data_IF_496842601490
#
_entry.id   IF_496842601490
#
_cell.length_a   1.000
_cell.length_b   1.000
_cell.length_c   1.000
_cell.angle_alpha   90.00
_cell.angle_beta   90.00
_cell.angle_gamma   90.00
#
_symmetry.space_group_name_H-M   'P 1'
#
loop_
_entity.id
_entity.type
_entity.pdbx_description
1 polymer ?
#
# COMPACT_ATOMS: atom_id res chain seq x y z
N UNK A 1 43.84 -0.78 -73.66
CA UNK A 1 43.54 -1.81 -72.27
C UNK A 1 42.65 -1.37 -71.33
N UNK A 2 41.22 -0.77 -71.09
CA UNK A 2 40.70 -0.01 -69.75
C UNK A 2 40.96 -1.07 -68.78
N UNK A 3 41.24 -0.59 -67.83
CA UNK A 3 41.07 -1.48 -66.10
C UNK A 3 39.85 -0.42 -65.40
N UNK A 4 38.84 -1.39 -65.55
CA UNK A 4 37.76 -0.76 -64.87
C UNK A 4 37.89 -0.78 -63.33
N UNK A 5 37.63 0.21 -62.51
CA UNK A 5 37.97 -0.13 -60.88
C UNK A 5 37.28 -0.07 -60.59
N UNK A 6 36.62 -1.52 -59.56
CA UNK A 6 35.19 -1.31 -59.34
C UNK A 6 35.13 -0.78 -57.44
N UNK A 7 35.10 -0.01 -57.27
CA UNK A 7 34.85 1.11 -56.24
C UNK A 7 32.81 0.20 -55.44
N UNK A 8 33.62 -0.75 -54.36
CA UNK A 8 32.30 -1.62 -53.61
C UNK A 8 32.88 -0.80 -52.67
N UNK A 9 31.34 0.11 -52.43
CA UNK A 9 30.67 0.74 -51.53
C UNK A 9 30.46 0.09 -50.21
N UNK A 10 30.92 -0.15 -49.05
CA UNK A 10 30.53 -0.97 -48.22
C UNK A 10 29.62 -0.20 -46.95
N UNK A 11 28.68 -0.11 -46.81
CA UNK A 11 27.42 1.10 -46.24
C UNK A 11 27.33 -0.30 -44.77
N UNK A 12 28.76 0.27 -44.43
CA UNK A 12 28.48 -0.47 -42.75
C UNK A 12 27.54 0.40 -41.68
N UNK A 13 25.78 -0.47 -42.05
CA UNK A 13 24.72 -0.18 -40.84
C UNK A 13 25.24 -0.25 -39.62
N UNK A 14 25.86 0.90 -38.82
CA UNK A 14 25.89 1.18 -37.67
C UNK A 14 24.34 1.32 -36.93
N UNK A 15 24.26 -0.35 -36.51
CA UNK A 15 23.11 0.00 -35.72
C UNK A 15 23.58 0.99 -34.40
N UNK A 16 23.01 2.33 -34.59
CA UNK A 16 22.89 2.95 -33.23
C UNK A 16 21.73 2.38 -32.23
N UNK A 17 22.08 1.60 -31.62
CA UNK A 17 21.25 1.35 -29.89
C UNK A 17 21.30 2.64 -29.71
N UNK A 18 19.99 3.40 -29.59
CA UNK A 18 19.77 4.83 -29.36
C UNK A 18 18.50 3.94 -28.02
N UNK A 19 19.97 3.87 -26.96
CA UNK A 19 19.99 4.02 -26.00
C UNK A 19 19.09 5.39 -25.82
N UNK A 20 17.31 5.18 -25.33
CA UNK A 20 16.62 5.88 -24.66
C UNK A 20 16.87 6.45 -22.95
N UNK A 21 16.95 7.49 -23.02
CA UNK A 21 17.40 7.98 -21.80
C UNK A 21 16.39 7.64 -20.92
N UNK A 22 16.63 7.17 -19.74
CA UNK A 22 15.98 6.55 -18.60
C UNK A 22 14.58 7.59 -18.12
N UNK A 23 13.50 7.23 -17.76
CA UNK A 23 12.48 7.90 -17.62
C UNK A 23 12.69 7.82 -15.77
N UNK A 24 12.88 9.17 -15.34
CA UNK A 24 13.12 9.63 -14.07
C UNK A 24 11.65 10.20 -13.34
N UNK A 25 11.57 8.71 -12.29
CA UNK A 25 10.73 8.95 -11.41
C UNK A 25 11.04 9.64 -10.17
N UNK A 26 10.37 10.65 -9.63
CA UNK A 26 10.62 11.09 -8.66
C UNK A 26 9.72 10.61 -7.46
N UNK A 27 10.14 10.20 -6.43
CA UNK A 27 9.35 9.49 -5.15
C UNK A 27 10.05 10.05 -3.69
N UNK A 28 9.37 10.24 -2.85
CA UNK A 28 9.20 11.01 -1.58
C UNK A 28 10.21 9.76 -0.94
N UNK A 29 10.31 8.90 -1.22
CA UNK A 29 11.04 7.96 0.03
C UNK A 29 11.48 6.58 -0.80
N UNK A 30 12.75 6.46 -1.12
CA UNK A 30 13.57 5.60 -1.53
C UNK A 30 13.19 4.38 -0.71
N UNK A 31 12.56 2.71 -1.03
CA UNK A 31 12.62 1.57 -1.03
C UNK A 31 13.64 1.00 0.02
N UNK A 32 13.05 0.53 1.31
CA UNK A 32 13.85 0.41 2.44
C UNK A 32 14.67 -1.43 2.16
N UNK A 33 13.55 -2.45 1.97
CA UNK A 33 13.94 -3.51 1.64
C UNK A 33 13.01 -4.40 0.02
N UNK A 34 13.76 -4.97 -0.50
CA UNK A 34 13.43 -5.19 -1.97
C UNK A 34 13.16 -7.36 -2.06
N UNK A 35 13.58 -7.84 -0.80
CA UNK A 35 12.98 -8.94 -0.51
C UNK A 35 11.58 -9.13 -0.42
N UNK A 36 10.84 -9.37 -1.18
CA UNK A 36 9.28 -9.93 -1.34
C UNK A 36 9.14 -10.18 -0.03
N UNK A 37 9.21 -10.92 0.48
CA UNK A 37 8.84 -11.97 2.11
C UNK A 37 9.42 -10.92 3.12
N UNK A 38 9.77 -9.50 3.15
CA UNK A 38 10.29 -8.83 3.91
C UNK A 38 10.22 -7.36 4.53
N UNK A 39 9.67 -6.94 2.60
CA UNK A 39 9.17 -5.60 2.61
C UNK A 39 7.85 -5.42 3.66
N UNK A 40 8.13 -4.02 3.97
CA UNK A 40 6.82 -3.46 4.86
C UNK A 40 6.67 -1.96 4.51
N UNK A 41 7.35 -1.50 3.90
CA UNK A 41 7.24 0.08 3.23
C UNK A 41 6.62 0.29 1.57
N UNK A 42 5.74 1.20 1.83
CA UNK A 42 4.83 1.49 0.32
C UNK A 42 5.86 1.40 -0.94
N UNK A 43 7.07 2.00 -0.90
CA UNK A 43 7.89 2.46 -1.86
C UNK A 43 8.39 0.85 -2.45
N UNK A 44 8.57 0.14 -1.52
CA UNK A 44 9.50 -1.30 -1.81
C UNK A 44 7.94 -2.16 -2.15
N UNK A 45 6.96 -1.93 -1.62
CA UNK A 45 5.96 -2.83 -2.54
C UNK A 45 5.13 -2.74 -3.29
N UNK A 46 5.12 -1.14 -3.71
CA UNK A 46 5.16 -1.03 -5.32
C UNK A 46 6.29 -1.46 -6.58
N UNK A 47 7.51 -1.27 -5.72
CA UNK A 47 8.39 -1.91 -6.61
C UNK A 47 8.76 -3.42 -7.02
N UNK A 48 7.98 -3.94 -5.71
CA UNK A 48 8.42 -6.08 -5.80
C UNK A 48 6.58 -6.30 -6.91
N UNK A 49 5.80 -5.06 -6.80
CA UNK A 49 5.08 -5.83 -7.88
C UNK A 49 5.26 -5.26 -9.44
N UNK A 50 6.45 -4.37 -9.57
CA UNK A 50 6.77 -4.21 -10.87
C UNK A 50 7.72 -5.38 -11.13
N UNK A 51 8.60 -5.87 -10.24
CA UNK A 51 8.96 -7.25 -10.35
C UNK A 51 8.60 -8.67 -10.28
N UNK A 52 7.96 -8.55 -9.42
CA UNK A 52 6.86 -10.12 -9.25
C UNK A 52 5.65 -10.17 -9.76
N UNK A 53 5.71 -11.28 -10.46
CA UNK A 53 4.15 -11.90 -10.47
C UNK A 53 3.56 -12.35 -9.10
N UNK A 54 2.45 -12.23 -8.98
CA UNK A 54 1.86 -12.96 -7.56
C UNK A 54 1.06 -14.53 -7.81
N UNK A 55 0.96 -14.92 -7.13
CA UNK A 55 0.22 -16.01 -7.06
C UNK A 55 -1.67 -15.81 -7.51
N UNK A 56 -1.84 -15.21 -6.29
CA UNK A 56 -3.52 -14.24 -6.95
C UNK A 56 -3.18 -12.61 -6.91
N UNK A 57 -3.62 -11.91 -7.22
CA UNK A 57 -3.94 -10.59 -7.52
C UNK A 57 -5.55 -10.35 -7.14
N UNK A 58 -5.74 -9.17 -7.05
CA UNK A 58 -6.87 -8.19 -6.62
C UNK A 58 -6.96 -7.34 -8.12
N UNK A 59 -8.48 -7.34 -8.57
CA UNK A 59 -8.51 -6.45 -10.04
C UNK A 59 -8.82 -5.13 -9.52
N UNK A 60 -9.42 -4.53 -10.27
CA UNK A 60 -9.79 -3.14 -10.36
C UNK A 60 -11.56 -3.83 -9.89
N UNK A 61 -12.09 -4.24 -10.23
CA UNK A 61 -13.65 -4.83 -9.41
C UNK A 61 -13.64 -5.68 -8.17
N UNK A 62 -12.32 -5.34 -7.31
CA UNK A 62 -12.21 -6.50 -5.87
C UNK A 62 -12.33 -7.48 -6.25
N UNK A 63 -12.14 -8.20 -7.77
CA UNK A 63 -12.36 -9.79 -7.57
C UNK A 63 -10.93 -10.40 -7.44
N UNK A 64 -10.87 -11.48 -6.69
CA UNK A 64 -9.59 -12.60 -6.71
C UNK A 64 -8.89 -13.20 -8.00
N UNK A 65 -8.18 -12.39 -8.72
CA UNK A 65 -7.79 -13.54 -9.92
C UNK A 65 -6.17 -14.09 -9.72
N UNK A 66 -5.85 -14.56 -10.85
CA UNK A 66 -4.91 -15.80 -11.29
C UNK A 66 -4.34 -15.46 -12.27
N UNK A 67 -3.43 -15.42 -12.75
CA UNK A 67 -2.41 -15.61 -13.95
C UNK A 67 -2.58 -16.84 -14.29
N UNK A 68 -1.97 -17.78 -13.30
CA UNK A 68 -1.48 -19.12 -13.17
C UNK A 68 -2.47 -19.96 -12.76
N UNK A 69 -3.02 -19.77 -11.95
CA UNK A 69 -4.18 -20.55 -11.27
C UNK A 69 -5.56 -20.52 -11.14
N UNK A 70 -6.04 -21.66 -11.42
CA UNK A 70 -7.39 -22.08 -11.24
C UNK A 70 -7.57 -22.19 -9.97
N UNK A 71 -8.15 -21.61 -9.29
CA UNK A 71 -8.34 -22.11 -7.94
C UNK A 71 -9.51 -22.89 -7.61
N UNK A 72 -9.99 -24.13 -7.18
CA UNK A 72 -11.09 -24.92 -6.56
C UNK A 72 -11.35 -24.85 -5.36
N UNK A 73 -12.06 -24.54 -4.73
CA UNK A 73 -12.57 -24.63 -3.06
C UNK A 73 -13.54 -26.01 -2.97
N UNK A 74 -12.73 -27.43 -2.82
CA UNK A 74 -13.75 -28.42 -2.20
C UNK A 74 -14.74 -28.36 -1.08
N UNK A 75 -14.32 -27.83 -0.18
CA UNK A 75 -15.20 -27.25 1.21
C UNK A 75 -13.93 -26.29 2.05
N UNK A 76 -14.76 -25.17 2.95
CA UNK A 76 -14.14 -24.02 3.34
C UNK A 76 -12.91 -24.51 3.96
N UNK A 77 -12.42 -25.81 4.53
CA UNK A 77 -11.17 -26.38 4.56
C UNK A 77 -10.35 -26.97 3.92
N UNK A 78 -10.23 -26.87 2.17
CA UNK A 78 -10.03 -27.75 1.50
C UNK A 78 -10.14 -26.99 -0.03
N UNK A 79 -8.85 -26.90 0.34
CA UNK A 79 -8.62 -26.27 -1.91
C UNK A 79 -7.71 -26.87 -2.63
N UNK A 80 -7.99 -26.69 -3.76
CA UNK A 80 -7.01 -27.39 -5.03
C UNK A 80 -6.55 -26.01 -5.97
N UNK A 81 -5.62 -26.01 -5.84
CA UNK A 81 -4.62 -24.71 -6.87
C UNK A 81 -4.22 -25.60 -8.41
N UNK A 82 -5.02 -25.60 -9.07
CA UNK A 82 -4.64 -26.33 -10.51
C UNK A 82 -3.46 -25.07 -11.49
N UNK A 83 -2.74 -25.66 -11.63
CA UNK A 83 -1.90 -24.89 -13.03
C UNK A 83 -2.30 -24.80 -14.00
N UNK A 84 -2.81 -23.77 -14.47
CA UNK A 84 -3.18 -23.18 -15.67
C UNK A 84 -2.13 -23.93 -17.42
N UNK A 85 -2.88 -23.65 -18.21
CA UNK A 85 -1.77 -23.33 -19.54
C UNK A 85 -0.66 -22.16 -20.02
N UNK A 86 -1.06 -21.06 -18.75
CA UNK A 86 -0.10 -19.83 -19.10
C UNK A 86 1.61 -19.88 -19.03
N UNK A 87 1.85 -19.63 -19.65
CA UNK A 87 4.00 -19.87 -19.38
C UNK A 87 4.44 -18.12 -19.03
N UNK A 88 5.09 -18.37 -17.92
CA UNK A 88 5.92 -17.48 -17.00
C UNK A 88 6.90 -17.25 -17.18
N UNK A 89 8.05 -16.70 -16.84
CA UNK A 89 9.16 -16.62 -16.71
C UNK A 89 10.07 -15.90 -15.45
N UNK A 90 11.02 -16.51 -15.04
CA UNK A 90 11.72 -15.86 -14.13
C UNK A 90 12.94 -15.48 -14.96
N UNK A 91 13.63 -13.88 -14.50
CA UNK A 91 14.92 -13.30 -14.97
C UNK A 91 15.79 -13.65 -15.50
N UNK A 92 16.39 -15.30 -15.00
CA UNK A 92 16.82 -16.38 -15.62
C UNK A 92 16.38 -17.42 -16.54
N UNK A 93 15.26 -17.02 -17.40
CA UNK A 93 14.85 -17.27 -18.15
C UNK A 93 14.27 -19.24 -18.12
N UNK A 94 14.03 -19.49 -16.66
CA UNK A 94 13.32 -21.21 -15.96
C UNK A 94 11.68 -20.49 -16.17
N UNK A 95 10.87 -21.34 -16.45
CA UNK A 95 9.72 -21.18 -16.68
C UNK A 95 8.70 -21.22 -14.91
N UNK A 96 7.92 -20.74 -14.88
CA UNK A 96 7.19 -20.59 -13.57
C UNK A 96 6.25 -22.24 -13.32
N UNK A 97 7.04 -23.10 -12.58
CA UNK A 97 6.11 -24.02 -12.35
C UNK A 97 5.19 -24.08 -11.40
N UNK A 98 4.16 -25.31 -11.04
CA UNK A 98 3.80 -25.44 -10.31
C UNK A 98 4.50 -25.67 -8.67
N UNK A 99 5.48 -26.21 -8.81
CA UNK A 99 6.57 -26.72 -7.71
C UNK A 99 7.55 -25.03 -6.92
N UNK A 100 7.19 -24.18 -8.39
CA UNK A 100 7.43 -22.72 -7.35
C UNK A 100 6.49 -21.99 -6.84
N UNK A 101 5.19 -22.60 -7.31
CA UNK A 101 3.86 -21.97 -6.43
C UNK A 101 4.15 -22.48 -4.89
N UNK A 102 4.23 -23.56 -4.98
CA UNK A 102 3.83 -24.66 -3.47
C UNK A 102 5.20 -24.00 -2.93
N UNK A 103 6.67 -24.05 -3.51
CA UNK A 103 7.72 -23.41 -3.38
C UNK A 103 7.76 -22.25 -1.89
N UNK A 104 6.65 -21.36 -2.67
CA UNK A 104 6.64 -20.01 -2.66
C UNK A 104 5.28 -20.01 -1.55
N UNK A 105 4.52 -20.65 -1.52
CA UNK A 105 3.53 -20.73 -0.18
C UNK A 105 4.30 -21.80 0.83
N UNK A 106 4.94 -22.77 0.85
CA UNK A 106 5.74 -23.96 2.15
C UNK A 106 6.81 -22.70 2.60
N UNK A 107 7.51 -22.02 1.66
CA UNK A 107 9.07 -20.82 2.23
C UNK A 107 8.58 -19.81 3.06
N UNK A 108 7.10 -19.13 2.73
CA UNK A 108 6.98 -18.10 3.59
C UNK A 108 5.93 -18.66 4.82
N UNK A 109 5.23 -19.96 4.96
CA UNK A 109 4.57 -20.71 5.99
C UNK A 109 5.77 -20.99 6.69
N UNK A 110 7.27 -21.27 6.34
CA UNK A 110 8.31 -21.79 7.31
C UNK A 110 8.97 -20.61 7.83
N UNK A 111 9.02 -19.48 7.50
CA UNK A 111 9.56 -18.50 7.43
C UNK A 111 9.07 -16.96 8.62
N UNK A 112 10.00 -18.18 9.62
CA UNK A 112 8.84 -16.60 10.62
C UNK A 112 9.39 -14.95 10.56
N UNK A 113 9.99 -14.33 9.94
CA UNK A 113 10.02 -13.47 9.69
C UNK A 113 9.41 -12.68 8.50
N UNK A 114 8.91 -13.59 7.66
CA UNK A 114 8.12 -13.16 6.27
C UNK A 114 7.17 -12.58 6.86
N UNK A 115 5.98 -11.36 6.05
CA UNK A 115 5.11 -10.88 6.61
C UNK A 115 4.06 -11.87 6.17
N UNK A 116 3.84 -12.76 5.79
CA UNK A 116 3.33 -13.39 4.68
C UNK A 116 2.77 -14.66 6.33
N UNK A 117 3.79 -15.07 6.95
CA UNK A 117 3.70 -16.14 7.95
C UNK A 117 3.07 -16.33 8.50
N UNK A 118 2.29 -15.49 9.33
CA UNK A 118 0.80 -15.59 10.15
C UNK A 118 -0.24 -15.92 9.49
N UNK A 119 -0.30 -15.59 8.14
CA UNK A 119 -1.57 -15.99 7.56
C UNK A 119 -1.11 -17.00 7.24
N UNK A 120 -0.28 -18.08 6.51
CA UNK A 120 0.14 -18.62 5.98
C UNK A 120 -0.33 -20.53 7.21
N UNK A 121 -0.17 -20.05 8.51
CA UNK A 121 -0.14 -20.94 9.40
C UNK A 121 -1.56 -21.26 9.69
N UNK A 122 -2.62 -21.08 8.95
CA UNK A 122 -3.75 -21.38 9.12
C UNK A 122 -3.57 -22.94 8.35
N UNK A 123 -2.56 -23.37 7.40
CA UNK A 123 -2.29 -24.30 6.32
C UNK A 123 -1.68 -25.77 7.55
N UNK A 124 -2.94 -27.12 7.49
CA UNK A 124 -2.15 -27.56 8.35
C UNK A 124 -1.54 -28.80 7.22
N UNK A 125 -2.21 -28.91 6.18
CA UNK A 125 -1.09 -29.45 5.55
C UNK A 125 -1.11 -29.18 4.09
N UNK A 126 0.12 -29.34 2.93
CA UNK A 126 0.21 -29.10 1.67
C UNK A 126 0.97 -29.88 1.34
N UNK A 127 0.90 -30.01 -0.19
CA UNK A 127 1.17 -31.04 -1.30
C UNK A 127 1.09 -30.93 -2.45
N UNK A 128 2.00 -30.87 -3.05
CA UNK A 128 1.76 -31.24 -5.06
C UNK A 128 1.56 -32.64 -5.60
N UNK A 129 0.23 -32.79 -6.19
CA UNK A 129 0.19 -34.23 -6.99
C UNK A 129 -0.18 -33.93 -8.31
N UNK A 130 0.83 -34.24 -8.38
CA UNK A 130 0.65 -34.22 -10.31
C UNK A 130 0.81 -32.27 -10.82
N UNK A 131 0.07 -31.79 -11.14
CA UNK A 131 0.11 -30.51 -11.81
C UNK A 131 -0.97 -29.69 -10.46
N UNK A 132 -1.03 -30.05 -9.55
CA UNK A 132 -2.21 -29.53 -8.76
C UNK A 132 -1.63 -29.49 -6.94
N UNK A 133 -2.01 -28.41 -6.20
CA UNK A 133 -1.17 -28.08 -5.16
C UNK A 133 -2.87 -28.31 -4.47
N UNK A 134 -2.81 -29.11 -3.34
CA UNK A 134 -3.72 -29.22 -2.42
C UNK A 134 -3.58 -28.81 -0.91
N UNK A 135 -4.39 -28.27 -0.35
CA UNK A 135 -4.09 -27.33 0.59
C UNK A 135 -5.00 -27.65 1.76
N UNK A 136 -4.79 -27.90 2.61
CA UNK A 136 -5.97 -28.33 4.12
C UNK A 136 -5.68 -27.29 5.01
N UNK A 137 -6.89 -26.89 6.10
CA UNK A 137 -6.55 -25.90 6.30
C UNK A 137 -7.06 -26.60 7.67
N UNK A 138 -6.29 -25.83 9.37
CA UNK A 138 -6.66 -26.29 10.29
C UNK A 138 -7.74 -25.86 10.69
N UNK A 139 -8.65 -24.70 9.89
CA UNK A 139 -10.32 -24.83 10.29
C UNK A 139 -10.44 -24.25 8.95
N UNK A 140 -12.03 -23.93 8.81
CA UNK A 140 -12.80 -23.65 7.97
C UNK A 140 -12.42 -21.70 7.61
N UNK A 141 -11.84 -21.54 6.52
CA UNK A 141 -11.69 -20.02 5.86
C UNK A 141 -11.97 -20.10 4.51
N UNK A 142 -13.33 -19.78 4.25
CA UNK A 142 -13.83 -19.56 2.80
C UNK A 142 -12.85 -18.29 1.95
N UNK A 143 -12.16 -17.46 2.54
CA UNK A 143 -11.83 -16.20 2.28
C UNK A 143 -9.89 -16.84 1.89
N UNK A 144 -9.65 -18.16 2.22
CA UNK A 144 -7.95 -18.49 2.26
C UNK A 144 -7.31 -18.03 1.24
N UNK A 145 -7.58 -17.86 -0.48
CA UNK A 145 -7.24 -17.46 -1.32
C UNK A 145 -6.51 -16.27 -1.57
N UNK A 146 -7.35 -15.20 -0.80
CA UNK A 146 -6.80 -13.91 -0.25
C UNK A 146 -5.66 -13.67 0.28
N UNK A 147 -5.61 -14.62 1.10
CA UNK A 147 -3.73 -14.56 1.73
C UNK A 147 -2.77 -14.92 0.89
N UNK A 148 -3.65 -15.65 -0.08
CA UNK A 148 -1.59 -16.47 -1.39
C UNK A 148 -1.79 -14.91 -1.97
N UNK A 149 -1.91 -13.64 -2.21
CA UNK A 149 -1.50 -12.58 -2.60
C UNK A 149 0.21 -12.53 -2.61
N UNK A 150 0.98 -13.51 -2.74
CA UNK A 150 2.38 -13.81 -2.56
C UNK A 150 2.90 -13.47 -3.76
N UNK A 151 4.09 -12.85 -4.17
CA UNK A 151 5.66 -12.60 -4.82
C UNK A 151 5.66 -13.93 -5.65
N UNK A 152 5.91 -14.47 -6.54
CA UNK A 152 6.31 -15.78 -7.03
C UNK A 152 7.75 -15.94 -6.58
N UNK A 153 8.24 -17.28 -5.95
CA UNK A 153 9.98 -16.83 -5.80
C UNK A 153 10.34 -18.79 -6.94
N UNK A 154 11.18 -18.32 -7.11
CA UNK A 154 11.75 -19.96 -7.82
C UNK A 154 12.15 -21.06 -6.85
N UNK A 155 11.36 -21.80 -7.07
CA UNK A 155 11.99 -23.17 -6.06
C UNK A 155 13.57 -23.44 -5.71
N UNK A 156 14.08 -22.69 -6.54
CA UNK A 156 16.20 -23.09 -6.57
C UNK A 156 16.03 -21.79 -5.54
N UNK A 157 15.47 -20.79 -4.98
CA UNK A 157 15.83 -19.57 -4.90
C UNK A 157 17.05 -19.66 -3.50
N UNK A 158 17.52 -20.65 -2.81
CA UNK A 158 18.06 -20.86 -1.69
C UNK A 158 19.50 -21.27 -2.65
N UNK A 159 19.57 -22.16 -3.27
CA UNK A 159 20.45 -22.53 -4.38
C UNK A 159 21.21 -21.21 -5.22
N UNK A 160 20.15 -20.48 -5.49
CA UNK A 160 20.44 -19.32 -6.13
C UNK A 160 21.43 -17.94 -4.92
N UNK A 161 21.40 -18.12 -3.82
CA UNK A 161 22.01 -17.49 -3.11
C UNK A 161 21.69 -16.23 -3.49
N UNK A 162 20.68 -15.50 -3.90
CA UNK A 162 19.72 -13.94 -4.54
C UNK A 162 20.12 -12.98 -3.06
N UNK A 163 21.17 -12.18 -3.73
CA UNK A 163 21.43 -10.72 -2.40
C UNK A 163 20.18 -9.88 -3.15
N UNK A 164 19.25 -9.84 -2.20
CA UNK A 164 18.19 -9.21 -2.77
C UNK A 164 18.08 -7.48 -2.09
N UNK A 165 19.33 -7.44 -1.24
CA UNK A 165 20.28 -5.53 -1.58
C UNK A 165 20.68 -5.40 -2.81
N UNK A 166 20.93 -6.30 -3.68
CA UNK A 166 21.73 -5.63 -4.91
C UNK A 166 20.75 -6.58 -6.46
N UNK A 167 19.92 -7.15 -6.11
CA UNK A 167 19.87 -7.76 -7.45
C UNK A 167 18.28 -8.50 -7.04
N UNK A 168 17.34 -9.15 -8.29
CA UNK A 168 16.20 -9.52 -7.77
C UNK A 168 16.18 -10.49 -8.31
N UNK A 169 15.25 -11.80 -8.32
CA UNK A 169 14.73 -12.91 -9.62
C UNK A 169 13.27 -12.80 -9.81
N UNK A 170 13.24 -11.59 -10.40
CA UNK A 170 11.66 -11.20 -11.06
C UNK A 170 10.95 -12.31 -11.92
N UNK A 171 9.70 -12.15 -12.12
CA UNK A 171 8.89 -12.90 -12.73
C UNK A 171 7.90 -12.32 -14.06
N UNK A 172 7.98 -10.69 -13.41
CA UNK A 172 6.68 -9.79 -14.01
C UNK A 172 8.17 -8.84 -15.21
N UNK A 173 7.73 -7.37 -15.56
CA UNK A 173 8.02 -7.05 -16.61
C UNK A 173 9.23 -6.47 -16.37
N UNK A 174 9.79 -6.15 -15.06
CA UNK A 174 10.86 -5.35 -14.84
C UNK A 174 11.97 -6.33 -14.03
N UNK A 175 13.21 -5.73 -14.14
CA UNK A 175 14.03 -6.36 -13.52
C UNK A 175 15.24 -5.55 -13.04
N UNK A 176 15.78 -5.60 -12.07
CA UNK A 176 16.76 -4.32 -11.05
C UNK A 176 17.34 -4.42 -11.67
N UNK A 177 18.13 -3.10 -13.03
CA UNK A 177 19.77 -3.01 -13.22
C UNK A 177 20.85 -2.58 -11.78
N UNK A 178 20.29 -1.89 -11.48
CA UNK A 178 21.07 -1.12 -10.04
C UNK A 178 20.29 -0.74 -9.39
N UNK A 179 20.86 -1.10 -8.11
CA UNK A 179 20.22 0.02 -6.78
C UNK A 179 21.13 1.07 -6.28
N UNK A 180 22.13 1.06 -6.50
CA UNK A 180 23.37 2.53 -5.98
C UNK A 180 23.71 2.72 -7.15
N UNK A 181 24.09 4.42 -6.82
CA UNK A 181 23.67 5.34 -6.34
C UNK A 181 21.84 5.96 -6.16
N UNK A 182 21.28 5.21 -7.27
CA UNK A 182 20.00 4.79 -7.70
C UNK A 182 19.12 3.64 -7.96
N UNK A 183 18.23 3.16 -7.61
CA UNK A 183 17.45 2.11 -8.00
C UNK A 183 17.14 2.20 -9.63
N UNK A 184 17.54 1.77 -10.19
CA UNK A 184 17.04 1.46 -11.64
C UNK A 184 16.66 0.41 -12.44
N UNK A 185 15.15 -0.14 -13.04
CA UNK A 185 14.85 -0.43 -13.05
C UNK A 185 14.85 -0.47 -14.84
N UNK A 186 14.98 -1.93 -15.21
CA UNK A 186 14.94 -2.33 -16.54
C UNK A 186 13.44 -3.24 -17.01
N UNK A 187 12.52 -2.22 -17.97
CA UNK A 187 11.54 -3.30 -18.35
C UNK A 187 11.70 -4.48 -19.77
N UNK A 188 11.41 -5.30 -20.06
CA UNK A 188 11.85 -5.94 -20.54
C UNK A 188 12.27 -5.86 -22.53
N UNK A 189 11.65 -4.62 -22.63
CA UNK A 189 11.62 -3.98 -23.95
C UNK A 189 12.89 -3.31 -23.83
N UNK A 190 13.41 -2.62 -22.98
CA UNK A 190 14.85 -1.71 -23.05
C UNK A 190 14.17 -0.81 -22.15
N UNK A 191 12.98 -0.46 -21.62
CA UNK A 191 12.95 1.40 -20.98
C UNK A 191 13.16 1.30 -19.77
N UNK A 192 14.03 1.80 -19.15
CA UNK A 192 14.15 2.09 -18.05
C UNK A 192 13.92 3.20 -17.22
N UNK A 193 13.17 2.92 -16.01
CA UNK A 193 12.73 3.58 -15.08
C UNK A 193 14.21 3.82 -13.92
N UNK A 194 14.27 5.24 -14.10
CA UNK A 194 15.45 5.81 -12.76
C UNK A 194 14.42 6.43 -11.28
N UNK A 195 14.47 6.06 -10.09
CA UNK A 195 13.78 6.05 -9.20
C UNK A 195 14.82 7.05 -8.64
N UNK A 196 14.58 8.56 -8.72
CA UNK A 196 14.68 9.59 -7.68
C UNK A 196 14.25 10.35 -6.31
N UNK A 197 14.81 9.62 -5.12
CA UNK A 197 14.30 10.24 -3.85
C UNK A 197 14.33 11.60 -3.92
N UNK A 198 13.37 12.34 -3.47
CA UNK A 198 13.38 13.61 -3.77
C UNK A 198 11.85 13.91 -2.20
N UNK A 199 12.76 13.84 -0.91
CA UNK A 199 12.15 14.35 0.37
C UNK A 199 10.82 15.62 -0.27
N UNK A 200 11.39 16.92 0.05
CA UNK A 200 10.62 17.88 0.17
C UNK A 200 9.40 17.76 -1.24
N UNK A 201 8.06 17.79 -1.17
CA UNK A 201 7.35 17.99 -2.48
C UNK A 201 7.46 19.36 -3.02
N UNK A 202 7.51 20.30 -2.60
CA UNK A 202 8.06 21.59 -3.28
C UNK A 202 9.12 21.13 -4.41
N UNK A 203 10.44 21.00 -3.91
CA UNK A 203 11.72 20.84 -4.78
C UNK A 203 11.44 19.95 -5.93
N UNK A 204 10.55 18.62 -5.38
CA UNK A 204 10.16 17.49 -6.22
C UNK A 204 9.61 17.93 -7.50
N UNK A 205 8.20 18.73 -7.01
CA UNK A 205 7.26 19.36 -8.46
C UNK A 205 8.28 20.40 -9.15
N UNK A 206 9.60 21.07 -7.99
CA UNK A 206 10.14 22.31 -9.18
C UNK A 206 11.20 20.84 -10.14
N UNK A 207 11.93 20.20 -9.85
CA UNK A 207 12.02 19.30 -10.49
C UNK A 207 11.43 18.45 -11.68
N UNK A 208 10.40 18.16 -11.49
CA UNK A 208 9.41 18.12 -12.51
C UNK A 208 9.20 18.97 -13.73
N UNK A 209 8.56 20.61 -13.07
CA UNK A 209 9.31 21.75 -13.99
C UNK A 209 10.19 22.04 -14.96
N UNK A 210 11.48 21.72 -13.85
CA UNK A 210 12.83 22.16 -14.64
C UNK A 210 13.18 20.61 -15.23
N UNK A 211 12.65 19.93 -15.61
CA UNK A 211 12.38 18.39 -16.54
C UNK A 211 14.19 17.80 -15.66
N UNK A 212 14.14 18.21 -14.37
CA UNK A 212 14.84 16.67 -13.67
C UNK A 212 15.15 15.18 -13.34
N UNK A 213 13.09 15.54 -13.61
CA UNK A 213 12.29 14.19 -13.10
C UNK A 213 11.62 14.53 -14.58
N UNK A 214 11.20 12.90 -14.64
CA UNK A 214 10.03 13.03 -15.75
C UNK A 214 8.50 13.30 -15.39
N UNK A 215 8.74 12.50 -14.14
CA UNK A 215 7.05 12.19 -13.49
C UNK A 215 7.06 12.17 -11.79
N UNK A 216 5.82 12.24 -11.32
CA UNK A 216 5.97 11.85 -10.08
C UNK A 216 4.05 11.61 -9.88
N UNK A 217 4.40 10.76 -8.49
CA UNK A 217 2.80 10.62 -8.10
C UNK A 217 2.76 10.17 -6.70
N UNK A 218 1.50 11.02 -6.20
CA UNK A 218 1.22 11.59 -4.70
C UNK A 218 2.49 12.30 -4.18
N UNK A 219 1.80 12.03 -2.45
CA UNK A 219 2.33 13.09 -2.14
C UNK A 219 2.91 13.94 -2.62
N UNK A 220 2.30 15.23 -2.93
CA UNK A 220 1.82 16.33 -2.80
C UNK A 220 0.90 17.42 -2.52
N UNK A 221 0.95 18.57 -1.72
CA UNK A 221 0.14 19.26 -1.02
C UNK A 221 -0.83 20.01 -1.89
N UNK A 222 -2.06 20.34 -1.53
CA UNK A 222 -2.69 21.28 -2.52
C UNK A 222 -2.22 21.90 -3.56
N UNK A 223 -1.52 22.50 -2.57
CA UNK A 223 -0.95 24.56 -3.29
C UNK A 223 -0.09 23.64 -3.84
N UNK A 224 0.44 22.71 -4.31
CA UNK A 224 1.77 21.98 -5.20
C UNK A 224 1.18 22.02 -6.15
N UNK A 225 0.28 21.19 -5.83
CA UNK A 225 -0.61 20.33 -7.47
C UNK A 225 -1.29 21.33 -8.34
N UNK A 226 -2.11 22.61 -7.25
CA UNK A 226 -2.47 23.58 -8.15
C UNK A 226 -1.36 24.68 -8.67
N UNK A 227 -0.10 24.23 -8.02
CA UNK A 227 1.16 24.80 -9.09
C UNK A 227 1.37 23.95 -10.43
N UNK A 228 1.56 23.24 -10.43
CA UNK A 228 2.01 21.98 -11.14
C UNK A 228 0.59 22.12 -12.38
N UNK A 229 -0.90 21.82 -11.76
CA UNK A 229 -2.02 22.21 -12.63
C UNK A 229 -1.78 23.46 -13.67
N UNK A 230 -1.03 24.46 -13.00
CA UNK A 230 -1.08 26.15 -14.10
C UNK A 230 0.13 25.74 -14.65
N UNK A 231 1.10 24.66 -14.63
CA UNK A 231 2.51 24.53 -15.50
C UNK A 231 1.88 23.99 -17.21
N UNK A 232 2.15 25.23 -18.17
CA UNK A 232 1.70 24.79 -18.93
C UNK A 232 2.40 23.26 -20.17
N UNK A 233 3.81 23.27 -20.13
CA UNK A 233 5.08 21.72 -19.96
C UNK A 233 4.35 20.54 -19.18
N UNK A 234 3.37 20.46 -18.10
CA UNK A 234 3.24 19.62 -17.08
C UNK A 234 1.54 18.99 -17.44
N UNK A 235 1.79 17.67 -18.01
CA UNK A 235 0.39 16.91 -17.45
C UNK A 235 0.18 16.40 -16.21
N UNK A 236 -1.01 16.96 -15.71
CA UNK A 236 -1.50 16.04 -14.62
C UNK A 236 -3.10 15.07 -14.79
N UNK A 237 -2.84 14.48 -14.06
CA UNK A 237 -4.18 14.08 -13.64
C UNK A 237 -4.43 13.86 -12.00
N UNK A 238 -5.55 13.12 -11.76
CA UNK A 238 -6.32 12.99 -10.18
C UNK A 238 -7.68 12.13 -10.34
N UNK A 239 -7.25 10.90 -9.32
CA UNK A 239 -8.94 9.92 -9.19
C UNK A 239 -8.71 9.77 -7.99
N UNK A 240 -10.23 9.02 -7.46
CA UNK A 240 -10.34 8.81 -6.26
C UNK A 240 -9.46 7.54 -5.63
N UNK A 241 -8.82 7.60 -4.51
CA UNK A 241 -8.13 6.79 -4.08
C UNK A 241 -8.57 5.80 -3.16
N UNK A 242 -8.29 4.66 -2.64
CA UNK A 242 -8.61 3.49 -2.12
C UNK A 242 -8.00 2.79 -0.48
N UNK A 243 -6.91 4.28 -0.47
CA UNK A 243 -5.78 4.36 0.64
C UNK A 243 -6.42 5.26 1.49
N UNK A 244 -6.67 4.95 3.12
CA UNK A 244 -7.21 5.42 4.03
C UNK A 244 -5.99 6.21 5.39
N UNK A 245 -6.49 7.15 5.74
CA UNK A 245 -5.79 7.84 6.77
C UNK A 245 -7.19 7.84 7.58
N UNK A 246 -6.25 7.81 8.99
CA UNK A 246 -7.00 7.63 10.03
C UNK A 246 -6.06 7.97 11.69
N UNK A 247 -6.43 7.89 12.60
CA UNK A 247 -6.32 8.79 14.17
C UNK A 247 -6.42 6.79 14.77
N UNK A 248 -5.77 6.12 14.97
CA UNK A 248 -5.57 5.17 16.12
C UNK A 248 -5.40 5.82 17.49
N UNK A 249 -5.88 4.79 17.91
CA UNK A 249 -5.55 5.21 19.57
C UNK A 249 -5.24 3.63 20.43
N UNK A 250 -4.49 3.88 21.64
CA UNK A 250 -4.01 2.64 21.98
C UNK A 250 -5.30 2.87 23.55
N UNK A 251 -5.79 1.71 23.44
CA UNK A 251 -6.73 1.51 24.92
C UNK A 251 -6.80 1.25 25.71
N UNK A 252 -5.17 0.51 25.83
CA UNK A 252 -4.30 0.63 27.05
C UNK A 252 -4.31 1.99 28.03
N UNK A 253 -4.02 2.78 27.39
CA UNK A 253 -3.97 4.29 27.86
C UNK A 253 -4.84 5.74 28.66
N UNK A 254 -4.08 5.86 29.52
CA UNK A 254 -5.42 6.82 30.91
C UNK A 254 -5.87 7.54 29.92
N UNK A 255 -6.03 8.08 29.29
CA UNK A 255 -7.50 8.71 28.35
C UNK A 255 -8.04 8.13 27.14
N UNK A 256 -7.22 7.71 26.32
CA UNK A 256 -7.53 7.10 24.75
C UNK A 256 -8.25 5.57 25.24
N UNK A 257 -8.63 5.65 26.21
CA UNK A 257 -9.29 3.69 26.84
C UNK A 257 -10.68 4.54 26.99
N UNK A 258 -10.65 5.36 27.35
CA UNK A 258 -12.38 5.64 27.60
C UNK A 258 -13.20 6.40 26.20
N UNK A 259 -14.24 5.47 25.78
CA UNK A 259 -14.95 5.73 24.66
C UNK A 259 -15.59 7.03 24.78
N UNK A 260 -15.47 8.04 25.47
CA UNK A 260 -16.45 9.38 25.16
C UNK A 260 -15.34 10.15 25.11
N UNK A 261 -14.05 10.37 25.58
CA UNK A 261 -12.26 11.00 25.06
C UNK A 261 -12.75 10.69 23.61
N UNK A 262 -12.69 9.54 23.17
CA UNK A 262 -12.30 9.39 21.57
C UNK A 262 -13.41 9.93 20.69
N UNK A 263 -14.52 9.55 21.54
CA UNK A 263 -16.19 10.27 20.68
C UNK A 263 -16.09 11.73 20.89
N UNK A 264 -15.51 12.58 21.31
CA UNK A 264 -15.03 13.51 21.79
C UNK A 264 -13.84 14.13 20.89
N UNK A 265 -12.93 13.32 20.59
CA UNK A 265 -12.02 13.53 19.65
C UNK A 265 -12.55 13.80 17.98
N UNK A 266 -13.20 12.54 17.86
CA UNK A 266 -14.13 12.61 16.65
C UNK A 266 -14.54 13.27 16.09
N UNK A 267 -15.66 14.23 17.01
CA UNK A 267 -16.52 15.63 16.64
C UNK A 267 -15.84 16.54 16.94
N UNK A 268 -14.55 16.42 17.87
CA UNK A 268 -13.69 17.87 17.90
C UNK A 268 -12.82 18.20 16.42
N UNK A 269 -12.50 17.27 15.54
CA UNK A 269 -11.67 17.44 14.05
C UNK A 269 -12.86 17.54 13.09
N UNK A 270 -12.60 18.95 12.52
CA UNK A 270 -13.34 19.45 11.01
C UNK A 270 -12.50 18.30 9.83
N UNK A 271 -13.26 17.37 9.75
CA UNK A 271 -12.02 16.96 8.73
C UNK A 271 -12.59 17.05 7.63
N UNK A 272 -13.33 17.65 6.88
CA UNK A 272 -13.78 18.81 5.63
C UNK A 272 -12.87 20.12 5.30
N UNK A 273 -12.43 20.74 6.44
CA UNK A 273 -11.72 21.58 6.39
C UNK A 273 -10.49 21.31 6.07
N UNK A 274 -10.12 20.41 6.63
CA UNK A 274 -8.68 19.41 6.93
C UNK A 274 -8.50 18.92 4.36
N UNK A 275 -9.31 18.22 4.49
CA UNK A 275 -9.64 18.01 3.15
C UNK A 275 -9.74 19.30 2.19
N UNK A 276 -10.56 20.09 2.18
CA UNK A 276 -10.55 21.36 1.70
C UNK A 276 -9.37 22.16 1.33
N UNK A 277 -8.70 22.31 2.39
CA UNK A 277 -7.67 22.97 2.02
C UNK A 277 -6.09 22.46 1.74
N UNK A 278 -6.25 21.35 1.88
CA UNK A 278 -4.71 20.29 2.21
C UNK A 278 -5.00 19.18 0.99
N UNK A 279 -5.99 18.71 0.31
CA UNK A 279 -5.92 17.64 -0.41
C UNK A 279 -6.83 18.48 -1.76
N UNK A 280 -6.55 17.29 -2.55
CA UNK A 280 -7.26 17.24 -4.15
C UNK A 280 -8.44 16.78 -4.07
N UNK A 281 -9.20 17.43 -4.81
CA UNK A 281 -10.98 17.09 -5.31
C UNK A 281 -11.75 15.63 -5.21
N UNK A 282 -10.23 14.93 -4.96
CA UNK A 282 -10.67 13.37 -5.09
C UNK A 282 -10.47 12.94 -4.15
N UNK A 283 -9.94 13.77 -2.53
CA UNK A 283 -10.17 12.90 -1.69
C UNK A 283 -11.51 13.14 -0.94
N UNK A 284 -11.77 11.77 -0.44
CA UNK A 284 -13.09 11.71 0.39
C UNK A 284 -13.29 11.76 1.16
N UNK A 285 -14.40 12.08 2.13
CA UNK A 285 -14.21 11.67 3.78
C UNK A 285 -14.43 10.18 4.02
N UNK A 286 -14.05 9.73 5.14
CA UNK A 286 -14.70 8.04 4.81
C UNK A 286 -14.43 8.09 6.74
N UNK A 287 -15.76 7.16 7.00
CA UNK A 287 -16.57 6.90 7.81
C UNK A 287 -16.13 5.29 8.46
N UNK A 288 -15.42 4.08 7.40
CA UNK A 288 -14.93 3.02 7.39
C UNK A 288 -13.71 2.81 6.85
N UNK A 289 -13.25 1.71 7.28
CA UNK A 289 -11.92 1.12 6.35
C UNK A 289 -12.22 1.06 4.64
N UNK A 290 -13.05 0.35 4.35
CA UNK A 290 -13.38 -0.21 2.67
C UNK A 290 -14.16 1.18 2.07
N UNK A 291 -14.22 1.68 0.71
CA UNK A 291 -14.81 2.58 0.05
C UNK A 291 -15.56 2.06 0.13
N UNK A 292 -16.88 3.11 -0.66
CA UNK A 292 -18.08 2.98 -0.91
C UNK A 292 -19.01 2.25 -2.39
N UNK A 293 -17.82 1.88 -2.96
CA UNK A 293 -17.85 1.02 -4.02
C UNK A 293 -17.18 -0.65 -3.90
N UNK A 294 -16.84 -0.56 -2.52
CA UNK A 294 -16.62 -2.09 -2.20
C UNK A 294 -17.88 -2.64 -1.73
N UNK A 295 -17.70 -4.69 -1.76
CA UNK A 295 -19.25 -4.61 -1.86
C UNK A 295 -19.84 -5.09 -0.44
N UNK A 296 -18.53 -5.00 0.54
CA UNK A 296 -18.75 -4.73 1.60
C UNK A 296 -19.16 -3.59 2.69
N UNK A 297 -19.19 -2.46 1.80
CA UNK A 297 -18.95 -1.35 2.67
C UNK A 297 -20.31 -1.51 3.05
N UNK A 298 -20.55 -0.23 4.44
CA UNK A 298 -21.70 -0.55 4.99
C UNK A 298 -22.19 1.26 5.17
N UNK A 299 -23.34 1.47 4.81
CA UNK A 299 -23.70 2.87 5.22
C UNK A 299 -24.09 3.24 6.34
N UNK A 300 -23.10 4.31 7.13
CA UNK A 300 -23.08 4.52 8.35
C UNK A 300 -23.31 5.94 8.65
N UNK A 301 -23.60 6.83 9.40
CA UNK A 301 -24.00 7.90 9.35
C UNK A 301 -22.58 8.54 9.74
N UNK A 302 -22.23 9.40 9.46
CA UNK A 302 -20.51 10.34 9.80
C UNK A 302 -20.45 11.11 11.03
N UNK A 303 -19.77 10.79 12.06
CA UNK A 303 -19.49 11.97 13.20
C UNK A 303 -19.10 12.73 12.74
N UNK A 304 -20.07 13.89 12.78
CA UNK A 304 -20.18 15.07 12.10
C UNK A 304 -18.94 15.99 12.96
N UNK A 305 -18.90 16.98 12.77
CA UNK A 305 -17.84 18.12 13.49
C UNK A 305 -18.61 18.77 14.15
N UNK A 306 -19.04 18.68 15.94
CA UNK A 306 -19.37 19.30 16.78
C UNK A 306 -18.93 19.52 18.10
N UNK A 307 -18.35 20.83 17.91
CA UNK A 307 -17.53 20.96 19.32
C UNK A 307 -18.11 21.24 20.58
N UNK A 308 -19.27 21.42 20.26
CA UNK A 308 -20.05 21.88 21.73
C UNK A 308 -20.41 20.40 21.83
N UNK A 309 -20.66 18.94 21.36
CA UNK A 309 -21.11 17.83 21.52
C UNK A 309 -19.66 17.59 22.28
N UNK A 310 -18.07 17.58 21.35
CA UNK A 310 -16.89 17.24 22.28
C UNK A 310 -16.83 17.39 23.61
N UNK A 311 -17.50 18.85 24.08
CA UNK A 311 -17.32 19.27 25.04
C UNK A 311 -17.95 18.51 26.26
N UNK A 312 -19.31 18.46 25.59
CA UNK A 312 -20.15 17.20 26.37
C UNK A 312 -19.71 15.87 27.18
N UNK A 313 -19.31 15.45 25.83
CA UNK A 313 -18.73 14.59 25.93
C UNK A 313 -17.40 13.90 26.77
N UNK A 314 -16.90 14.96 26.96
CA UNK A 314 -15.59 15.20 28.00
C UNK A 314 -15.80 15.71 29.03
N UNK A 315 -17.24 16.21 29.69
CA UNK A 315 -17.68 16.46 30.77
C UNK A 315 -18.87 15.07 31.06
N UNK A 316 -18.98 14.46 30.37
CA UNK A 316 -19.67 12.96 30.41
C UNK A 316 -18.45 12.09 31.32
N UNK A 317 -17.20 12.21 30.39
CA UNK A 317 -16.39 11.80 30.79
C UNK A 317 -15.73 11.60 32.09
N UNK A 318 -15.64 12.96 33.09
CA UNK A 318 -15.54 13.12 34.14
C UNK A 318 -14.05 13.31 34.25
N UNK A 319 -13.27 13.92 33.38
CA UNK A 319 -11.69 13.98 33.26
C UNK A 319 -12.15 16.08 33.53
N UNK A 320 -10.81 16.25 33.72
CA UNK A 320 -10.51 17.87 34.32
C UNK A 320 -9.94 18.47 32.75
N UNK A 321 -10.19 19.33 32.44
CA UNK A 321 -9.75 20.01 31.43
C UNK A 321 -8.46 21.41 31.74
N UNK A 322 -7.86 20.98 30.98
CA UNK A 322 -7.58 20.86 29.69
C UNK A 322 -6.58 18.90 29.75
N UNK A 323 -6.81 18.22 29.58
CA UNK A 323 -5.98 16.99 29.42
C UNK A 323 -4.96 16.83 28.10
N UNK A 324 -3.84 16.60 28.10
CA UNK A 324 -2.81 16.24 27.63
C UNK A 324 -2.55 14.99 26.75
N UNK A 325 -2.99 14.63 25.53
CA UNK A 325 -2.56 13.29 25.12
C UNK A 325 -1.39 13.30 23.75
N UNK A 326 -0.26 12.53 24.34
CA UNK A 326 0.53 12.14 23.39
C UNK A 326 0.23 11.79 21.85
N UNK A 327 0.69 12.61 20.79
CA UNK A 327 0.32 12.42 19.24
C UNK A 327 1.58 12.05 18.50
N UNK A 328 1.76 10.87 18.02
CA UNK A 328 3.13 10.21 17.29
C UNK A 328 2.73 10.52 15.44
N UNK A 329 4.02 10.91 15.18
CA UNK A 329 3.61 11.00 14.10
C UNK A 329 5.32 10.93 13.13
N UNK A 330 5.09 10.45 12.22
CA UNK A 330 6.42 10.74 10.93
C UNK A 330 7.16 12.34 10.76
N UNK A 331 8.75 12.22 10.69
CA UNK A 331 9.28 13.66 10.38
C UNK A 331 8.54 13.67 8.90
N UNK A 332 7.75 13.59 8.41
CA UNK A 332 7.50 13.89 7.03
C UNK A 332 6.77 15.32 7.49
N UNK A 333 6.95 16.38 6.44
CA UNK A 333 6.41 17.64 7.11
C UNK A 333 4.97 17.86 6.70
N UNK A 334 4.50 17.43 5.93
CA UNK A 334 3.06 17.01 5.43
C UNK A 334 1.76 16.28 6.97
N UNK A 335 2.76 15.71 7.43
CA UNK A 335 2.13 14.95 8.40
C UNK A 335 2.24 15.35 9.46
N UNK A 336 2.86 16.06 9.55
CA UNK A 336 3.29 17.66 10.69
C UNK A 336 2.61 18.24 10.72
N UNK A 337 2.20 19.09 9.38
CA UNK A 337 1.27 20.37 8.92
C UNK A 337 0.27 19.64 9.93
N UNK A 338 -0.68 18.71 9.20
CA UNK A 338 -1.97 17.73 9.51
C UNK A 338 -2.17 17.33 11.13
N UNK A 339 -0.80 16.98 11.85
CA UNK A 339 -1.06 16.84 13.12
C UNK A 339 -1.25 18.14 13.70
N UNK A 340 -0.60 19.74 13.24
CA UNK A 340 -0.64 20.67 13.94
C UNK A 340 -1.73 21.37 13.48
N UNK A 341 -2.47 20.82 12.80
CA UNK A 341 -3.97 21.44 12.68
C UNK A 341 -4.93 20.79 13.53
N UNK A 342 -4.65 19.72 13.63
CA UNK A 342 -5.86 18.32 14.21
C UNK A 342 -5.43 19.15 16.03
N UNK A 343 -4.24 19.43 16.45
CA UNK A 343 -4.03 20.10 17.79
C UNK A 343 -4.30 21.62 18.08
N UNK A 344 -4.23 22.17 16.93
CA UNK A 344 -5.32 23.27 16.79
C UNK A 344 -7.30 23.42 16.78
N UNK A 345 -7.54 22.21 16.14
CA UNK A 345 -8.95 22.16 16.18
C UNK A 345 -9.44 21.61 17.71
N UNK A 346 -8.80 20.53 18.55
CA UNK A 346 -8.99 19.75 19.50
C UNK A 346 -8.56 20.96 20.83
N UNK A 347 -7.23 21.74 20.76
CA UNK A 347 -7.31 22.65 21.50
C UNK A 347 -8.79 23.63 22.02
N UNK A 348 -9.52 23.95 21.07
CA UNK A 348 -11.04 24.62 21.20
C UNK A 348 -11.52 24.21 21.86
N UNK A 349 -11.52 22.58 22.25
CA UNK A 349 -12.37 21.87 23.25
C UNK A 349 -11.55 21.38 24.25
N UNK A 350 -10.43 21.86 24.63
CA UNK A 350 -9.25 21.54 26.17
C UNK A 350 -8.73 20.19 25.70
N UNK A 351 -8.51 19.49 24.59
CA UNK A 351 -7.66 18.62 24.57
C UNK A 351 -5.81 19.07 23.84
N UNK A 352 -5.49 18.98 24.92
CA UNK A 352 -3.77 19.66 24.20
C UNK A 352 -2.94 17.78 23.66
N UNK A 353 -2.73 18.31 22.78
CA UNK A 353 -1.48 17.21 22.13
C UNK A 353 -0.22 17.83 22.35
N UNK A 354 0.34 16.71 22.61
CA UNK A 354 1.95 16.74 22.68
C UNK A 354 2.28 16.22 21.42
N UNK A 355 2.44 16.73 20.62
CA UNK A 355 3.44 16.53 19.26
C UNK A 355 4.60 15.68 19.21
N UNK A 356 5.04 14.68 18.84
CA UNK A 356 6.10 13.55 18.96
C UNK A 356 5.80 13.13 17.32
N UNK A 357 7.55 13.67 16.98
CA UNK A 357 8.23 13.28 14.97
C UNK A 357 9.51 12.59 15.69
N UNK A 358 8.90 11.07 15.22
CA UNK A 358 10.19 10.66 14.96
C UNK A 358 10.71 10.32 13.72
N UNK A 359 11.81 9.29 13.27
CA UNK A 359 11.92 8.66 12.06
C UNK A 359 10.93 7.63 12.00
N UNK A 360 10.67 6.65 10.70
CA UNK A 360 9.84 6.22 10.23
C UNK A 360 9.88 4.93 10.87
N UNK A 361 11.43 4.58 10.94
CA UNK A 361 11.73 3.37 11.77
C UNK A 361 11.30 3.12 13.38
N UNK A 362 11.63 4.26 14.28
CA UNK A 362 11.47 4.40 15.66
C UNK A 362 10.06 5.06 15.61
N UNK A 363 9.08 5.51 15.17
CA UNK A 363 7.80 5.64 14.70
C UNK A 363 6.99 4.39 14.80
N UNK A 364 7.17 3.82 13.73
CA UNK A 364 6.77 2.37 13.57
C UNK A 364 6.80 1.48 14.54
N UNK A 365 8.24 1.55 15.23
CA UNK A 365 8.66 0.59 16.21
C UNK A 365 7.97 0.86 17.79
N UNK A 366 7.60 2.15 17.89
CA UNK A 366 6.80 2.42 18.87
C UNK A 366 5.03 2.22 18.87
N UNK A 367 4.82 2.27 17.56
CA UNK A 367 3.43 1.27 17.51
C UNK A 367 2.90 0.21 17.65
N UNK A 368 4.07 -0.54 17.08
CA UNK A 368 4.32 -2.21 17.42
C UNK A 368 4.11 -2.64 18.59
N UNK A 369 5.03 -1.61 19.51
CA UNK A 369 5.31 -2.05 21.11
C UNK A 369 4.13 -1.07 21.90
N UNK A 370 3.38 -1.01 21.65
CA UNK A 370 2.07 -0.07 22.09
C UNK A 370 2.67 1.40 23.13
N UNK A 371 3.85 1.70 22.55
CA UNK A 371 4.48 3.12 23.14
C UNK A 371 3.87 4.40 22.70
N UNK A 372 2.64 4.95 22.93
CA UNK A 372 1.94 5.73 22.01
C UNK A 372 0.71 5.99 22.83
N UNK A 373 -0.27 7.07 22.93
CA UNK A 373 -1.51 7.71 23.19
C UNK A 373 -2.41 7.41 22.06
N UNK A 374 -1.54 8.13 20.91
CA UNK A 374 -2.64 8.27 19.57
C UNK A 374 -1.50 8.37 18.74
N UNK A 375 -2.19 8.24 17.58
CA UNK A 375 -1.06 8.55 16.37
C UNK A 375 -1.72 8.49 15.05
N UNK A 376 -0.88 8.91 13.80
CA UNK A 376 -1.82 8.84 12.50
C UNK A 376 -1.02 8.06 11.47
N UNK A 377 -1.92 7.21 10.88
CA UNK A 377 -1.51 6.68 9.68
C UNK A 377 -2.11 6.36 8.14
N UNK A 378 -1.51 5.64 7.60
CA UNK A 378 -2.89 5.64 6.57
C UNK A 378 -2.65 3.81 5.72
N UNK A 379 -3.97 3.62 6.17
CA UNK A 379 -3.98 2.15 5.24
C UNK A 379 -3.79 1.88 3.84
N UNK A 380 -2.69 1.54 3.25
CA UNK A 380 -2.84 1.26 1.75
C UNK A 380 -3.21 -0.33 1.63
N UNK A 381 -3.84 0.03 0.11
CA UNK A 381 -4.11 -1.22 -0.94
C UNK A 381 -5.17 -2.33 0.32
N UNK A 382 -5.91 -1.47 0.74
CA UNK A 382 -7.26 -2.59 1.48
C UNK A 382 -8.13 -2.82 0.13
N UNK A 383 -8.19 -4.20 0.25
CA UNK A 383 -8.59 -4.64 -0.92
C UNK A 383 -9.98 -5.54 -0.30
N UNK A 384 -10.18 -6.49 1.31
CA UNK A 384 -11.13 -7.46 1.66
C UNK A 384 -11.32 -6.91 3.17
N UNK A 385 -12.83 -7.01 3.36
CA UNK A 385 -13.29 -6.75 4.66
C UNK A 385 -12.33 -7.70 5.89
N UNK A 386 -11.77 -8.76 5.34
CA UNK A 386 -10.63 -9.53 6.21
C UNK A 386 -9.87 -8.75 7.40
N UNK A 387 -9.61 -7.25 6.47
CA UNK A 387 -8.55 -6.27 7.14
C UNK A 387 -9.19 -6.22 8.54
N UNK A 388 -10.71 -6.00 8.63
CA UNK A 388 -11.24 -5.70 10.10
C UNK A 388 -10.77 -7.19 11.31
N UNK A 389 -10.32 -8.21 11.07
CA UNK A 389 -9.42 -9.29 11.90
C UNK A 389 -8.57 -8.32 12.21
N UNK A 390 -7.34 -8.60 11.29
CA UNK A 390 -6.68 -8.29 11.17
C UNK A 390 -5.84 -7.01 12.05
N UNK A 391 -6.95 -5.55 12.16
CA UNK A 391 -6.83 -4.84 12.87
C UNK A 391 -7.30 -4.90 14.10
N UNK A 392 -8.26 -5.25 14.87
CA UNK A 392 -9.23 -5.50 15.71
C UNK A 392 -9.46 -6.86 16.39
N UNK A 393 -9.65 -7.97 16.14
CA UNK A 393 -9.28 -9.31 16.47
C UNK A 393 -8.32 -9.48 18.14
N UNK A 394 -8.46 -9.43 19.02
CA UNK A 394 -7.73 -9.40 20.35
C UNK A 394 -6.51 -10.77 19.77
N UNK A 395 -6.62 -11.76 18.99
CA UNK A 395 -5.63 -12.41 19.05
C UNK A 395 -4.39 -11.93 18.21
N UNK A 396 -4.59 -10.68 17.30
CA UNK A 396 -4.00 -9.70 16.65
C UNK A 396 -3.43 -8.23 16.51
N UNK A 397 -2.73 -8.94 18.15
CA UNK A 397 -2.32 -7.78 18.64
C UNK A 397 -0.66 -7.98 18.35
N UNK A 398 0.40 -6.74 18.12
CA UNK A 398 1.59 -7.14 18.09
C UNK A 398 2.41 -8.04 18.78
N UNK A 399 2.81 -8.80 18.55
CA UNK A 399 3.62 -9.08 17.19
C UNK A 399 2.86 -10.29 16.20
N UNK A 400 1.75 -10.50 17.08
CA UNK A 400 1.38 -11.69 15.98
C UNK A 400 0.36 -11.13 14.81
N UNK A 401 -0.05 -9.95 14.82
CA UNK A 401 -0.71 -9.08 13.52
C UNK A 401 -0.76 -7.43 14.09
N UNK A 402 -1.90 -7.10 13.44
CA UNK A 402 -2.08 -6.12 12.93
C UNK A 402 -3.25 -4.94 14.25
N UNK A 403 -3.34 -5.44 14.97
CA UNK A 403 -3.95 -5.08 15.88
C UNK A 403 -3.59 -3.65 16.80
N UNK A 404 -3.04 -2.66 16.26
CA UNK A 404 -2.08 -1.90 16.73
C UNK A 404 -2.69 -0.76 17.99
N UNK A 405 -4.06 -1.16 18.00
CA UNK A 405 -4.85 -0.40 19.00
C UNK A 405 -4.94 -1.34 20.73
N UNK A 406 -4.23 -1.83 20.37
CA UNK A 406 -4.39 -3.31 22.21
C UNK A 406 -5.43 -3.60 22.21
N UNK A 407 -6.93 -3.25 21.52
CA UNK A 407 -7.94 -3.37 21.97
C UNK A 407 -8.64 -4.95 22.06
N UNK A 408 -9.01 -5.58 22.91
CA UNK A 408 -9.42 -6.69 23.50
C UNK A 408 -10.79 -6.75 24.13
N UNK A 409 -11.58 -6.87 23.11
CA UNK A 409 -13.21 -7.74 23.01
C UNK A 409 -13.70 -8.82 22.41
N UNK A 410 -14.31 -9.81 23.47
CA UNK A 410 -14.57 -11.01 23.06
C UNK A 410 -16.13 -10.75 22.03
N UNK A 411 -17.05 -10.02 22.69
CA UNK A 411 -17.94 -9.97 21.69
C UNK A 411 -17.41 -9.31 20.31
N UNK A 412 -16.64 -8.83 20.37
CA UNK A 412 -16.41 -8.04 18.56
C UNK A 412 -15.32 -9.06 18.40
N UNK A 413 -14.57 -10.03 18.94
CA UNK A 413 -13.89 -11.36 18.27
C UNK A 413 -15.31 -11.81 17.75
N UNK A 414 -16.23 -12.43 18.49
CA UNK A 414 -17.05 -13.26 18.25
C UNK A 414 -17.88 -12.98 16.75
N UNK A 415 -18.10 -11.59 16.53
CA UNK A 415 -19.00 -10.89 15.53
C UNK A 415 -18.03 -11.20 14.29
N UNK A 416 -16.62 -10.71 14.41
CA UNK A 416 -15.53 -10.68 13.69
C UNK A 416 -15.78 -12.52 13.03
N UNK A 417 -15.77 -13.32 14.07
CA UNK A 417 -15.55 -14.83 13.45
C UNK A 417 -16.66 -15.20 12.63
N UNK A 418 -17.76 -14.25 13.11
CA UNK A 418 -19.04 -14.88 12.24
C UNK A 418 -19.03 -14.20 10.94
N UNK A 419 -18.66 -13.12 10.81
CA UNK A 419 -19.03 -12.10 9.39
C UNK A 419 -17.46 -12.83 8.69
N UNK A 420 -16.70 -13.72 9.31
CA UNK A 420 -15.83 -14.34 8.19
C UNK A 420 -16.27 -15.55 7.82
N UNK A 421 -17.53 -15.90 8.47
CA UNK A 421 -18.02 -17.67 8.16
C UNK A 421 -19.22 -16.98 7.07
N UNK A 422 -19.73 -16.08 7.28
CA UNK A 422 -21.29 -15.59 6.54
C UNK A 422 -21.15 -14.67 5.37
N UNK A 423 -19.69 -13.95 5.27
CA UNK A 423 -19.35 -12.50 4.38
C UNK A 423 -20.10 -11.55 4.92
N UNK A 424 -21.04 -11.63 6.21
CA UNK A 424 -21.72 -10.23 6.23
C UNK A 424 -20.73 -9.72 7.63
N UNK A 425 -20.49 -7.96 7.37
CA UNK A 425 -19.11 -7.51 7.70
C UNK A 425 -19.99 -6.35 9.18
N UNK A 426 -21.26 -6.19 8.38
CA UNK A 426 -22.16 -4.96 9.22
C UNK A 426 -21.85 -4.09 10.73
N UNK A 427 -22.14 -5.48 11.49
CA UNK A 427 -22.42 -5.61 12.77
C UNK A 427 -20.70 -5.07 13.21
N UNK A 428 -20.12 -5.52 12.83
CA UNK A 428 -18.38 -5.27 13.09
C UNK A 428 -18.17 -4.13 12.66
N UNK A 429 -18.52 -3.55 11.53
CA UNK A 429 -18.31 -2.34 11.17
C UNK A 429 -18.83 -0.67 11.98
N UNK A 430 -20.48 -0.97 12.51
CA UNK A 430 -20.80 -0.57 12.77
C UNK A 430 -20.53 -0.58 14.38
N UNK A 431 -20.21 -1.61 15.12
CA UNK A 431 -19.53 -1.54 16.05
C UNK A 431 -18.41 -0.83 16.80
N UNK A 432 -17.53 -1.13 15.75
CA UNK A 432 -15.95 -0.39 15.17
C UNK A 432 -16.07 1.20 15.48
N UNK A 433 -17.41 1.97 14.72
CA UNK A 433 -17.81 3.15 14.74
C UNK A 433 -18.49 3.99 15.75
N UNK A 434 -19.18 2.84 16.38
CA UNK A 434 -20.20 3.10 17.65
C UNK A 434 -19.15 3.08 18.78
N UNK A 435 -17.77 2.49 18.70
CA UNK A 435 -17.29 2.60 20.19
C UNK A 435 -15.86 3.38 19.62
N UNK A 436 -16.21 3.81 18.38
CA UNK A 436 -14.66 4.85 18.03
C UNK A 436 -13.46 4.52 18.34
N UNK A 437 -13.21 3.01 17.96
CA UNK A 437 -11.88 1.93 18.16
C UNK A 437 -11.07 2.53 17.29
N UNK A 438 -10.53 3.86 16.19
CA UNK A 438 -10.04 4.36 15.36
C UNK A 438 -10.91 5.71 15.09
N UNK A 439 -10.58 6.41 14.44
CA UNK A 439 -11.10 7.42 13.47
C UNK A 439 -10.71 7.49 11.94
N UNK A 440 -11.95 6.98 11.37
CA UNK A 440 -11.20 7.35 9.67
C UNK A 440 -11.30 8.96 9.54
N UNK A 441 -10.25 9.27 8.73
CA UNK A 441 -10.03 10.52 8.19
C UNK A 441 -10.88 10.85 7.03
N UNK A 442 -10.11 10.34 6.15
CA UNK A 442 -10.22 10.28 4.30
C UNK A 442 -9.73 9.48 3.51
N UNK A 443 -10.43 9.11 2.53
CA UNK A 443 -9.76 8.43 1.27
C UNK A 443 -8.98 9.09 0.54
N UNK A 444 -7.96 8.66 0.74
CA UNK A 444 -6.27 9.68 0.05
C UNK A 444 -6.84 9.80 -1.50
N UNK A 445 -7.13 10.82 -2.41
CA UNK A 445 -7.21 11.05 -3.83
C UNK A 445 -5.86 10.63 -4.51
N UNK A 446 -5.61 10.38 -5.98
CA UNK A 446 -4.25 9.91 -6.19
C UNK A 446 -4.35 10.64 -6.94
N UNK A 447 -3.10 11.47 -7.14
CA UNK A 447 -2.29 12.46 -8.39
C UNK A 447 -1.34 11.75 -8.83
N UNK A 448 -1.29 12.42 -10.30
CA UNK A 448 0.09 12.04 -10.71
C UNK A 448 0.39 13.10 -11.80
N UNK A 449 1.57 13.38 -11.75
CA UNK A 449 2.10 14.65 -12.56
C UNK A 449 3.28 14.17 -13.18
N UNK A 450 3.57 14.52 -15.00
CA UNK A 450 4.75 14.10 -15.74
C UNK A 450 4.59 15.23 -16.60
N UNK A 451 5.85 15.31 -17.62
CA UNK A 451 6.74 16.17 -18.62
C UNK A 451 5.24 15.34 -19.57
N UNK A 452 5.02 16.25 -21.24
CA UNK A 452 4.29 16.40 -22.22
C UNK A 452 4.83 14.99 -22.87
N UNK A 453 6.17 14.93 -22.59
CA UNK A 453 6.91 13.51 -23.67
C UNK A 453 6.63 12.44 -23.09
N UNK A 454 5.99 12.49 -21.93
CA UNK A 454 5.58 10.56 -21.37
C UNK A 454 4.27 10.53 -21.94
N UNK A 455 3.56 9.05 -22.59
CA UNK A 455 2.49 8.88 -22.45
C UNK A 455 2.62 7.43 -22.44
N UNK A 456 1.33 7.00 -22.15
CA UNK A 456 0.56 5.60 -21.93
C UNK A 456 0.61 5.38 -20.29
N UNK A 457 1.08 6.70 -19.36
CA UNK A 457 0.74 5.97 -18.28
C UNK A 457 -0.74 6.33 -17.54
N UNK A 458 -1.34 5.54 -16.99
CA UNK A 458 -2.66 5.79 -16.17
C UNK A 458 -2.72 5.78 -14.92
N UNK A 459 -3.13 6.09 -14.30
CA UNK A 459 -3.04 7.02 -12.65
C UNK A 459 -4.23 5.83 -11.94
N UNK A 460 -4.00 4.35 -11.36
CA UNK A 460 -4.51 3.67 -11.01
C UNK A 460 -4.83 3.84 -9.36
N UNK A 461 -6.38 3.60 -9.09
CA UNK A 461 -7.07 3.49 -7.94
C UNK A 461 -6.49 3.70 -6.80
N UNK A 462 -5.65 1.81 -6.72
CA UNK A 462 -5.04 1.73 -5.43
C UNK A 462 -3.79 2.69 -5.47
N UNK A 463 -3.28 3.21 -6.33
CA UNK A 463 -1.78 4.16 -6.24
C UNK A 463 -0.84 3.18 -6.46
N UNK A 464 -1.44 2.24 -7.34
CA UNK A 464 -0.22 0.95 -7.74
C UNK A 464 0.77 2.33 -8.86
N UNK A 465 2.15 1.49 -9.27
CA UNK A 465 2.65 1.71 -10.24
C UNK A 465 2.89 0.84 -11.58
N UNK A 466 1.31 -0.09 -11.63
CA UNK A 466 1.61 -0.58 -12.67
C UNK A 466 1.33 -0.13 -14.19
N UNK A 467 1.30 0.86 -14.30
CA UNK A 467 1.54 1.89 -15.26
C UNK A 467 2.44 1.73 -15.70
N UNK A 468 3.61 2.12 -14.86
CA UNK A 468 5.07 2.14 -15.55
C UNK A 468 5.38 0.63 -16.73
N UNK A 469 4.20 -0.22 -16.48
CA UNK A 469 4.73 -1.81 -17.39
C UNK A 469 4.14 -1.20 -18.99
N UNK A 470 3.46 0.11 -19.17
CA UNK A 470 2.57 0.67 -20.40
C UNK A 470 3.95 1.84 -20.86
N UNK A 471 4.36 2.53 -20.24
CA UNK A 471 4.75 4.15 -20.40
C UNK A 471 6.04 4.16 -20.95
N UNK A 472 6.20 4.89 -21.89
CA UNK A 472 6.79 5.44 -22.83
C UNK A 472 7.49 6.96 -23.28
N UNK A 473 8.67 7.57 -23.19
CA UNK A 473 8.65 8.99 -23.81
C UNK A 473 8.05 9.14 -25.34
N UNK A 474 7.54 9.83 -25.56
CA UNK A 474 6.96 10.64 -26.77
C UNK A 474 7.91 11.06 -27.39
N UNK A 475 8.38 10.85 -28.57
CA UNK A 475 9.41 11.89 -29.33
C UNK A 475 8.19 12.82 -29.91
N UNK A 476 8.96 14.38 -29.99
CA UNK A 476 8.24 14.85 -30.78
C UNK A 476 8.31 15.22 -32.32
N UNK A 477 8.29 13.56 -33.00
CA UNK A 477 8.22 13.00 -34.39
C UNK A 477 6.59 12.16 -34.29
N UNK A 478 5.86 11.64 -33.39
CA UNK A 478 4.88 10.96 -33.40
C UNK A 478 3.23 11.16 -32.99
#
# INVERSE_FOLDING_TARGET
>A
MSKRLLFLFLILFSSSCIYSKPINFGIAQSPQNLDPRLSRDAASEKIIDLIYEKIFEIDENFQLVSKYIEPRMINPSTYILKRNNVTGFFENKSSITIEDIFFTIKDNQENSVSKFNNDLRAIKSIQVVRNEIYIELHRPDPNFLFRLRIPILPKNLNELHVNFTKESIGSNLFKIKTIKPYLILERNDGVEIKFIEVKDPSVRALKLVTNEIDMLQNDIPLPILQYLKNQKEVHTESNKGNNISYIGFNHKSKFTKNKLIRKAIAHGINRNEIIHYFFNEKTELANQLLTSNHWSYVQINDNQFNPELSKKLLQEAGVDLPITIEFKTSTDSFRIKIATILKNQLEKIGINLKIISLDWGTFYSDIQRGNFEMYSLTWVNLTSPEIYKDIFHSKMIPPQGLNRSYYEDINLDKMIESSEKNNNWNDVVQYIFNEALMIPLWYEGNFFASNRSLGNYQLRKNGSWSSLNFVKKINDKD
#
